data_IF_931333475122
#
_entry.id   IF_931333475122
#
_cell.length_a   1.000
_cell.length_b   1.000
_cell.length_c   1.000
_cell.angle_alpha   90.00
_cell.angle_beta   90.00
_cell.angle_gamma   90.00
#
_symmetry.space_group_name_H-M   'P 1'
#
loop_
_entity.id
_entity.type
_entity.pdbx_description
1 polymer ?
#
# COMPACT_ATOMS: atom_id res chain seq x y z
N UNK A 1 45.08 12.33 -18.82
CA UNK A 1 43.63 13.13 -18.91
C UNK A 1 42.34 11.97 -18.84
N UNK A 2 41.43 12.18 -17.81
CA UNK A 2 40.21 11.28 -17.43
C UNK A 2 38.80 11.64 -18.53
N UNK A 3 38.93 11.03 -19.80
CA UNK A 3 37.78 11.62 -20.74
C UNK A 3 36.70 11.73 -20.12
N UNK A 4 35.66 13.01 -19.84
CA UNK A 4 34.21 13.54 -19.52
C UNK A 4 33.50 11.86 -19.73
N UNK A 5 33.05 11.55 -18.15
CA UNK A 5 32.30 10.58 -18.75
C UNK A 5 31.02 11.27 -19.07
N UNK A 6 30.75 10.75 -20.28
CA UNK A 6 29.59 11.36 -21.08
C UNK A 6 28.13 11.58 -20.24
N UNK A 7 27.41 12.33 -20.54
CA UNK A 7 26.15 12.51 -19.43
C UNK A 7 25.00 11.23 -20.06
N UNK A 8 24.70 10.85 -18.84
CA UNK A 8 23.32 9.92 -18.80
C UNK A 8 22.18 10.24 -18.70
N UNK A 9 21.45 9.84 -19.93
CA UNK A 9 19.91 10.54 -20.22
C UNK A 9 18.92 9.90 -19.67
N UNK A 10 17.75 10.49 -19.15
CA UNK A 10 16.67 10.25 -18.27
C UNK A 10 15.76 10.31 -19.14
N UNK A 11 14.73 8.69 -19.36
CA UNK A 11 13.57 8.43 -20.10
C UNK A 11 12.68 8.62 -19.59
N UNK A 12 11.52 9.29 -20.14
CA UNK A 12 10.57 9.47 -20.12
C UNK A 12 9.86 8.20 -20.19
N UNK A 13 9.82 7.02 -20.91
CA UNK A 13 9.13 5.69 -20.84
C UNK A 13 10.24 4.85 -21.95
N UNK A 14 10.27 3.01 -21.75
CA UNK A 14 10.77 2.46 -22.12
C UNK A 14 10.05 1.38 -22.41
N UNK A 15 10.25 0.73 -24.12
CA UNK A 15 9.23 -0.50 -24.64
C UNK A 15 10.09 -1.72 -23.94
N UNK A 16 9.02 -2.43 -23.16
CA UNK A 16 10.02 -3.77 -22.75
C UNK A 16 10.51 -4.67 -24.37
N UNK A 17 11.44 -5.41 -24.34
CA UNK A 17 11.97 -6.08 -25.38
C UNK A 17 11.34 -7.15 -25.66
N UNK A 18 10.97 -7.45 -26.99
CA UNK A 18 9.85 -8.34 -27.08
C UNK A 18 8.72 -8.20 -27.17
N UNK A 19 8.15 -7.21 -26.61
CA UNK A 19 6.88 -6.68 -26.27
C UNK A 19 6.34 -5.45 -26.86
N UNK A 20 5.04 -5.34 -26.95
CA UNK A 20 4.76 -4.32 -27.15
C UNK A 20 4.69 -3.28 -25.89
N UNK A 21 4.49 -3.94 -24.98
CA UNK A 21 4.21 -3.27 -23.64
C UNK A 21 5.43 -1.97 -23.15
N UNK A 22 4.83 -0.93 -22.70
CA UNK A 22 5.77 0.28 -22.72
C UNK A 22 5.79 0.77 -20.89
N UNK A 23 6.57 0.89 -20.31
CA UNK A 23 6.53 1.36 -18.97
C UNK A 23 6.65 2.93 -18.87
N UNK A 24 7.17 3.49 -17.78
CA UNK A 24 7.33 5.40 -17.24
C UNK A 24 7.61 4.51 -15.55
N UNK A 25 7.87 5.71 -15.18
CA UNK A 25 8.37 6.07 -13.85
C UNK A 25 6.88 6.36 -13.47
N UNK A 26 6.38 5.62 -12.12
CA UNK A 26 5.77 5.15 -11.43
C UNK A 26 4.90 3.50 -11.87
N UNK A 27 5.24 3.31 -12.89
CA UNK A 27 4.60 1.58 -13.11
C UNK A 27 4.73 0.92 -12.47
N UNK A 28 4.18 -0.07 -11.94
CA UNK A 28 4.60 -1.23 -11.42
C UNK A 28 4.91 -2.53 -12.52
N UNK A 29 6.16 -3.56 -11.92
CA UNK A 29 6.81 -4.49 -12.95
C UNK A 29 7.06 -5.52 -12.31
N UNK A 30 6.96 -6.92 -13.23
CA UNK A 30 7.66 -8.03 -12.87
C UNK A 30 8.81 -8.39 -13.72
N UNK A 31 9.75 -8.31 -12.19
CA UNK A 31 11.04 -8.57 -13.12
C UNK A 31 12.14 -10.26 -12.61
N UNK A 32 12.86 -10.91 -13.53
CA UNK A 32 12.79 -12.08 -13.67
C UNK A 32 13.89 -12.15 -12.36
N UNK A 33 13.71 -13.70 -11.49
CA UNK A 33 14.58 -14.11 -10.63
C UNK A 33 15.33 -14.54 -11.29
N UNK A 34 16.67 -14.97 -10.29
CA UNK A 34 17.95 -15.53 -11.01
C UNK A 34 17.52 -17.13 -10.74
N UNK A 35 16.26 -17.61 -9.87
CA UNK A 35 15.85 -18.64 -9.58
C UNK A 35 14.68 -19.09 -10.62
N UNK A 36 14.65 -19.34 -11.61
CA UNK A 36 13.41 -19.44 -12.52
C UNK A 36 12.29 -20.31 -11.74
N UNK A 37 12.20 -21.22 -10.91
CA UNK A 37 11.35 -22.01 -10.04
C UNK A 37 11.15 -20.74 -9.15
N UNK A 38 11.11 -19.76 -8.80
CA UNK A 38 10.64 -18.45 -7.89
C UNK A 38 9.64 -17.59 -8.78
N UNK A 39 8.78 -17.12 -7.91
CA UNK A 39 7.43 -15.94 -8.90
C UNK A 39 8.88 -14.82 -9.27
N UNK A 40 8.32 -13.93 -10.13
CA UNK A 40 8.90 -13.12 -10.77
C UNK A 40 9.34 -11.94 -9.34
N UNK A 41 10.16 -10.98 -9.12
CA UNK A 41 10.31 -10.16 -8.45
C UNK A 41 9.35 -8.94 -8.72
N UNK A 42 8.55 -8.52 -7.87
CA UNK A 42 7.57 -7.03 -8.09
C UNK A 42 8.41 -5.98 -7.83
N UNK A 43 8.46 -4.80 -8.53
CA UNK A 43 9.02 -3.69 -8.44
C UNK A 43 8.31 -2.31 -8.76
N UNK A 44 8.34 -1.23 -8.05
CA UNK A 44 7.99 0.38 -8.67
C UNK A 44 8.98 0.52 -9.68
N UNK A 45 8.84 1.42 -10.77
CA UNK A 45 10.15 1.92 -11.17
C UNK A 45 10.22 3.30 -11.24
N UNK A 46 11.26 3.45 -10.56
CA UNK A 46 11.60 5.05 -10.02
C UNK A 46 11.90 6.04 -11.04
N UNK A 47 13.19 6.25 -11.56
CA UNK A 47 13.52 6.63 -13.18
C UNK A 47 13.85 5.30 -14.12
N UNK A 48 14.00 5.94 -15.13
CA UNK A 48 14.74 5.16 -16.51
C UNK A 48 15.67 5.91 -16.86
N UNK A 49 16.80 5.47 -16.78
CA UNK A 49 18.33 5.99 -17.29
C UNK A 49 18.66 5.18 -18.50
N UNK A 50 18.80 5.78 -19.93
CA UNK A 50 20.09 5.34 -21.09
C UNK A 50 21.57 5.96 -20.87
N UNK A 51 22.51 4.88 -20.81
CA UNK A 51 23.70 4.92 -21.24
C UNK A 51 23.84 6.18 -22.35
N UNK A 52 25.05 6.57 -22.69
CA UNK A 52 25.53 7.30 -23.91
C UNK A 52 25.48 7.10 -25.27
N UNK A 53 25.02 6.15 -25.27
CA UNK A 53 24.95 5.77 -26.92
C UNK A 53 23.56 5.22 -26.89
N UNK A 54 22.68 5.31 -26.02
CA UNK A 54 21.57 4.62 -26.31
C UNK A 54 21.13 3.00 -25.30
N UNK A 55 22.68 2.39 -25.68
CA UNK A 55 22.33 1.25 -24.93
C UNK A 55 22.58 0.84 -23.64
N UNK A 56 22.06 0.02 -23.49
CA UNK A 56 21.98 -0.66 -22.03
C UNK A 56 21.42 0.31 -21.09
N UNK A 57 20.00 0.27 -21.08
CA UNK A 57 18.94 0.50 -20.10
C UNK A 57 19.19 0.37 -19.04
N UNK A 58 19.01 1.37 -18.04
CA UNK A 58 18.89 0.68 -16.88
C UNK A 58 17.58 1.30 -15.92
N UNK A 59 16.88 0.81 -15.04
CA UNK A 59 15.56 1.35 -14.42
C UNK A 59 16.59 1.33 -12.91
N UNK A 60 16.13 2.73 -12.08
CA UNK A 60 16.58 2.63 -10.54
C UNK A 60 14.61 1.91 -10.46
N UNK A 61 14.51 1.06 -9.60
CA UNK A 61 13.82 0.46 -8.84
C UNK A 61 13.40 0.65 -7.27
N UNK A 62 11.81 0.53 -6.61
CA UNK A 62 12.03 0.59 -5.52
C UNK A 62 10.87 -0.64 -5.13
N UNK A 63 11.54 -2.15 -4.36
CA UNK A 63 11.09 -3.30 -3.88
C UNK A 63 9.94 -3.69 -3.64
N UNK A 64 8.87 -3.88 -4.03
CA UNK A 64 7.83 -4.85 -3.14
C UNK A 64 7.83 -6.72 -2.60
N UNK A 65 7.66 -6.50 -1.34
CA UNK A 65 8.54 -7.93 -0.68
C UNK A 65 7.09 -8.57 -0.88
N UNK A 66 7.69 -9.41 -1.19
CA UNK A 66 6.07 -10.20 -1.07
C UNK A 66 5.96 -11.13 0.56
N UNK A 67 5.27 -11.28 1.36
CA UNK A 67 4.88 -11.90 2.93
C UNK A 67 6.06 -13.41 2.85
N UNK A 68 6.20 -14.29 2.52
CA UNK A 68 7.32 -15.03 2.37
C UNK A 68 8.77 -14.47 2.40
N UNK A 69 8.76 -13.29 1.99
CA UNK A 69 10.40 -12.48 1.97
C UNK A 69 10.46 -12.02 2.78
N UNK A 70 9.21 -11.42 3.75
CA UNK A 70 9.82 -10.90 4.78
C UNK A 70 10.26 -11.60 5.77
N UNK A 71 10.84 -10.71 6.80
CA UNK A 71 11.83 -11.43 7.97
C UNK A 71 11.00 -12.47 8.72
N UNK A 72 9.41 -11.77 9.33
CA UNK A 72 8.41 -12.28 9.83
C UNK A 72 7.81 -13.63 9.14
N UNK A 73 7.85 -13.72 7.95
CA UNK A 73 6.92 -14.54 7.32
C UNK A 73 6.10 -14.36 7.00
N UNK A 74 5.11 -15.28 5.95
CA UNK A 74 3.59 -15.35 5.52
C UNK A 74 2.71 -15.74 6.88
N UNK A 75 1.90 -14.22 6.97
CA UNK A 75 0.82 -14.78 8.44
C UNK A 75 -0.81 -15.03 7.84
N UNK A 76 -1.71 -15.32 8.89
CA UNK A 76 -2.31 -16.03 8.01
C UNK A 76 -3.64 -14.95 7.19
N UNK A 77 -3.36 -13.37 8.01
CA UNK A 77 -4.26 -12.43 7.53
C UNK A 77 -3.56 -11.77 6.28
N UNK A 78 -2.46 -12.29 5.67
CA UNK A 78 -1.77 -11.94 4.38
C UNK A 78 -2.44 -12.13 2.80
N UNK A 79 -3.02 -11.34 2.39
CA UNK A 79 -3.83 -12.01 1.11
C UNK A 79 -2.46 -13.03 0.21
N UNK A 80 -3.55 -13.54 -0.84
CA UNK A 80 -2.28 -13.98 -1.68
C UNK A 80 -1.69 -13.77 -2.86
N UNK A 81 -2.42 -12.08 -3.17
CA UNK A 81 -1.73 -11.87 -4.15
C UNK A 81 -0.81 -9.96 -2.92
N UNK A 82 -0.96 -10.32 -1.93
CA UNK A 82 -0.79 -9.15 -1.09
C UNK A 82 1.26 -8.79 -1.23
N UNK A 83 1.50 -7.51 -1.38
CA UNK A 83 2.85 -7.32 -1.30
C UNK A 83 2.96 -6.07 -0.48
N UNK A 84 4.44 -6.17 0.42
CA UNK A 84 4.93 -4.63 0.98
C UNK A 84 5.46 -3.91 0.30
N UNK A 85 5.61 -2.63 0.50
CA UNK A 85 6.70 -1.46 -0.75
C UNK A 85 7.42 -1.50 0.69
N UNK A 86 8.68 -1.89 -0.10
CA UNK A 86 9.99 -1.63 0.95
C UNK A 86 10.80 -0.10 0.76
N UNK A 87 11.76 -0.21 1.72
CA UNK A 87 12.42 0.67 1.16
C UNK A 87 13.52 0.56 0.50
N UNK A 88 14.09 -0.71 0.19
CA UNK A 88 14.92 -1.00 -0.72
C UNK A 88 14.97 -0.68 -1.80
N UNK A 89 15.73 0.31 -2.70
CA UNK A 89 15.85 0.54 -3.78
C UNK A 89 16.84 0.03 -4.26
N UNK A 90 16.99 -0.27 -5.90
CA UNK A 90 17.68 -0.59 -6.42
C UNK A 90 18.24 -0.34 -7.63
N UNK A 91 19.53 -0.18 -8.66
CA UNK A 91 19.57 -0.38 -10.48
C UNK A 91 19.97 -1.74 -11.00
N UNK A 92 18.89 -2.20 -12.03
CA UNK A 92 18.89 -2.92 -12.55
C UNK A 92 18.73 -2.80 -14.22
N UNK A 93 18.77 -3.44 -14.95
CA UNK A 93 18.74 -3.82 -16.38
C UNK A 93 17.73 -3.32 -16.90
N UNK A 94 16.90 -2.86 -17.45
CA UNK A 94 15.65 -2.92 -18.02
C UNK A 94 15.13 -4.38 -18.96
N UNK A 95 16.14 -5.00 -19.37
CA UNK A 95 16.25 -6.26 -19.96
C UNK A 95 15.83 -7.36 -18.70
N UNK A 96 15.82 -7.07 -17.13
CA UNK A 96 14.98 -7.94 -16.53
C UNK A 96 13.63 -7.94 -16.28
N UNK A 97 13.24 -6.91 -16.90
CA UNK A 97 11.50 -6.66 -16.65
C UNK A 97 10.82 -7.47 -17.49
N UNK A 98 9.73 -8.15 -16.87
CA UNK A 98 9.02 -9.71 -18.07
C UNK A 98 8.17 -9.00 -18.27
N UNK A 99 7.47 -7.82 -17.55
CA UNK A 99 6.54 -7.38 -18.00
C UNK A 99 5.56 -6.30 -16.71
N UNK A 100 4.83 -5.45 -17.36
CA UNK A 100 3.80 -4.65 -16.28
C UNK A 100 2.83 -5.44 -15.42
N UNK A 101 2.90 -4.73 -14.20
CA UNK A 101 1.69 -5.53 -13.07
C UNK A 101 1.09 -4.25 -12.55
N UNK A 102 0.18 -4.24 -11.72
CA UNK A 102 -0.81 -3.34 -11.12
C UNK A 102 -0.22 -3.83 -9.23
N UNK A 103 -0.03 -3.01 -8.63
CA UNK A 103 -0.06 -2.54 -7.09
C UNK A 103 -1.33 -1.71 -6.89
N UNK A 104 -2.70 -2.30 -6.61
CA UNK A 104 -3.23 -1.48 -5.72
C UNK A 104 -3.34 -1.18 -4.37
N UNK A 105 -4.08 0.27 -3.98
CA UNK A 105 -4.09 -0.04 -3.11
C UNK A 105 -5.45 -0.82 -2.31
N UNK A 106 -5.13 -1.16 -0.98
CA UNK A 106 -6.31 -2.34 -0.41
C UNK A 106 -7.71 -2.08 -0.83
N UNK A 107 -7.95 -0.70 -0.91
CA UNK A 107 -9.81 -0.13 -1.08
C UNK A 107 -9.95 -0.47 -2.07
N UNK A 108 -8.87 -0.27 -3.37
CA UNK A 108 -9.17 -0.20 -4.85
C UNK A 108 -9.40 -1.57 -5.09
N UNK A 109 -8.28 -2.64 -4.68
CA UNK A 109 -8.33 -4.10 -4.78
C UNK A 109 -9.70 -4.61 -4.33
N UNK A 110 -10.07 -4.39 -3.39
CA UNK A 110 -11.55 -5.03 -2.74
C UNK A 110 -12.40 -4.64 -3.76
N UNK A 111 -12.06 -3.80 -4.63
CA UNK A 111 -14.15 -3.39 -5.80
C UNK A 111 -13.22 -4.07 -7.21
N UNK A 112 -12.38 -4.20 -7.49
CA UNK A 112 -12.17 -5.21 -8.67
C UNK A 112 -13.23 -6.62 -8.95
N UNK A 113 -13.50 -6.39 -9.64
CA UNK A 113 -15.11 -7.43 -10.23
C UNK A 113 -14.01 -8.97 -10.34
N UNK A 114 -12.83 -8.77 -10.51
CA UNK A 114 -12.08 -10.25 -10.96
C UNK A 114 -10.67 -9.55 -10.71
N UNK A 115 -10.18 -10.71 -9.98
CA UNK A 115 -8.60 -10.41 -9.52
C UNK A 115 -7.80 -10.86 -10.54
N UNK A 116 -6.59 -10.49 -11.80
CA UNK A 116 -6.20 -10.87 -12.80
C UNK A 116 -4.85 -11.88 -12.00
N UNK A 117 -3.96 -11.75 -13.15
CA UNK A 117 -2.82 -12.70 -12.63
C UNK A 117 -1.37 -11.48 -12.03
N UNK A 118 -1.52 -10.50 -13.01
CA UNK A 118 -1.07 -9.17 -12.80
C UNK A 118 -1.61 -8.01 -11.85
N UNK A 119 -2.54 -7.93 -11.20
CA UNK A 119 -2.94 -7.76 -10.04
C UNK A 119 -2.40 -8.01 -8.99
N UNK A 120 -2.20 -6.91 -8.51
CA UNK A 120 -2.31 -7.29 -6.93
C UNK A 120 -2.02 -6.18 -5.97
N UNK A 121 -2.10 -6.09 -4.22
CA UNK A 121 -2.39 -4.98 -3.35
C UNK A 121 -1.45 -4.86 -2.61
N UNK A 122 -1.39 -3.35 -1.68
CA UNK A 122 -0.17 -3.14 -1.02
C UNK A 122 -1.08 -1.85 -0.11
N UNK A 123 -1.38 -2.68 1.02
CA UNK A 123 -1.34 -1.80 2.83
C UNK A 123 -0.28 -1.28 3.40
N UNK A 124 0.79 -2.18 3.42
CA UNK A 124 2.23 -1.84 3.93
C UNK A 124 3.24 -1.26 3.66
N UNK A 125 4.18 -0.06 4.16
CA UNK A 125 5.58 -0.23 3.78
C UNK A 125 5.96 -0.92 4.51
N UNK A 126 6.90 -1.34 4.33
CA UNK A 126 8.38 -2.75 4.71
C UNK A 126 9.34 -1.81 4.99
N UNK A 127 10.78 -1.83 6.43
CA UNK A 127 11.04 -1.75 6.70
C UNK A 127 12.59 -2.92 6.44
N UNK A 128 12.98 -3.10 5.36
CA UNK A 128 14.04 -4.04 5.00
C UNK A 128 14.58 -4.70 5.69
N UNK A 129 15.79 -3.83 6.16
CA UNK A 129 16.43 -3.90 7.26
C UNK A 129 16.05 -4.55 8.65
N UNK A 130 15.02 -3.84 9.19
CA UNK A 130 14.58 -4.27 10.60
C UNK A 130 13.12 -4.95 10.35
N UNK A 131 12.56 -5.41 9.32
CA UNK A 131 11.66 -6.33 9.19
C UNK A 131 10.33 -5.60 10.30
N UNK A 132 10.43 -3.71 9.95
CA UNK A 132 9.36 -3.47 10.62
C UNK A 132 8.29 -2.86 9.40
N UNK A 133 7.26 -2.71 9.99
CA UNK A 133 5.76 -2.27 9.22
C UNK A 133 5.39 -0.89 9.17
N UNK A 134 4.54 -0.12 8.62
CA UNK A 134 3.91 1.04 8.73
C UNK A 134 2.53 0.72 7.78
N UNK A 135 1.58 1.03 8.38
CA UNK A 135 1.55 1.00 10.07
C UNK A 135 1.82 -0.10 10.26
N UNK A 136 2.38 0.11 11.91
CA UNK A 136 3.05 -0.73 12.72
C UNK A 136 1.84 -1.99 13.51
N UNK A 137 0.59 -1.30 13.87
CA UNK A 137 -0.53 -2.11 14.04
C UNK A 137 -2.07 -1.72 13.45
N UNK A 138 -2.89 -2.53 12.91
CA UNK A 138 -4.34 -3.05 12.00
C UNK A 138 -4.61 -3.75 12.99
N UNK A 139 -5.49 -3.45 13.48
CA UNK A 139 -6.99 -4.02 13.85
C UNK A 139 -7.77 -5.44 12.41
N UNK A 140 -7.56 -6.14 13.07
CA UNK A 140 -7.91 -7.68 12.19
C UNK A 140 -8.79 -8.58 12.98
N UNK A 141 -10.13 -8.58 12.47
CA UNK A 141 -10.97 -9.61 13.11
C UNK A 141 -11.52 -10.78 12.15
N UNK A 142 -11.49 -12.10 12.55
CA UNK A 142 -11.85 -12.75 11.79
C UNK A 142 -13.36 -12.95 12.34
N UNK A 143 -14.42 -12.68 11.08
CA UNK A 143 -16.23 -12.62 11.41
C UNK A 143 -16.50 -13.86 12.14
N UNK A 144 -15.88 -15.20 12.46
CA UNK A 144 -16.32 -15.82 13.37
C UNK A 144 -16.00 -15.64 14.63
N UNK A 145 -14.80 -14.66 14.83
CA UNK A 145 -14.29 -14.42 16.37
C UNK A 145 -15.21 -13.43 16.93
N UNK A 146 -16.11 -12.44 16.00
CA UNK A 146 -16.96 -11.54 16.57
C UNK A 146 -18.62 -11.89 15.96
N UNK A 147 -18.82 -12.98 16.25
CA UNK A 147 -20.11 -13.61 15.94
C UNK A 147 -21.04 -13.30 14.78
N UNK A 148 -20.24 -13.23 13.95
CA UNK A 148 -20.41 -12.51 12.52
C UNK A 148 -19.95 -13.69 11.52
N UNK A 149 -21.15 -13.47 10.25
CA UNK A 149 -20.59 -14.48 9.34
C UNK A 149 -19.91 -13.58 7.93
N UNK A 150 -19.05 -14.44 7.14
CA UNK A 150 -18.52 -13.57 6.13
C UNK A 150 -18.98 -12.95 4.91
N UNK A 151 -20.47 -13.18 4.91
CA UNK A 151 -21.49 -12.92 3.92
C UNK A 151 -21.94 -11.20 4.38
N UNK A 152 -21.89 -11.45 6.23
CA UNK A 152 -22.79 -10.35 6.52
C UNK A 152 -21.61 -9.08 6.67
N UNK A 153 -20.16 -9.74 7.00
CA UNK A 153 -18.94 -8.89 6.68
C UNK A 153 -18.59 -8.20 5.84
N UNK A 154 -18.96 -9.26 4.43
CA UNK A 154 -19.08 -8.45 3.19
C UNK A 154 -19.96 -7.44 3.19
N UNK A 155 -20.90 -7.08 3.72
CA UNK A 155 -22.12 -6.27 3.47
C UNK A 155 -21.89 -4.95 4.07
N UNK A 156 -20.94 -5.17 5.41
CA UNK A 156 -20.84 -3.86 6.02
C UNK A 156 -19.44 -2.77 4.95
N UNK A 157 -19.72 -1.47 5.03
CA UNK A 157 -19.17 -0.50 4.65
C UNK A 157 -18.36 -0.09 5.58
N UNK A 158 -19.12 0.06 6.93
CA UNK A 158 -18.02 0.28 7.76
C UNK A 158 -18.28 -0.75 9.08
N UNK A 159 -17.20 -1.04 9.57
CA UNK A 159 -17.27 -1.98 11.07
C UNK A 159 -16.87 -1.19 12.14
N UNK A 160 -17.49 -0.97 13.11
CA UNK A 160 -17.10 -0.69 14.92
C UNK A 160 -17.29 -1.94 15.51
N UNK A 161 -15.99 -2.05 16.41
CA UNK A 161 -15.90 -3.40 17.64
C UNK A 161 -17.19 -2.83 18.31
N UNK A 162 -17.10 -3.76 19.06
CA UNK A 162 -18.19 -3.69 20.27
C UNK A 162 -17.99 -2.60 21.21
N UNK A 163 -16.47 -2.61 21.94
CA UNK A 163 -16.28 -1.68 22.58
C UNK A 163 -15.97 -0.32 21.68
N UNK A 164 -15.67 0.04 20.73
CA UNK A 164 -16.48 1.29 19.88
C UNK A 164 -17.97 1.76 19.94
N UNK A 165 -18.43 0.84 19.63
CA UNK A 165 -20.36 1.10 19.47
C UNK A 165 -20.59 1.81 20.65
N UNK A 166 -20.25 0.71 22.30
CA UNK A 166 -20.75 1.42 23.07
C UNK A 166 -20.43 3.15 23.35
N UNK A 167 -18.90 3.37 23.34
CA UNK A 167 -18.41 4.48 22.80
C UNK A 167 -19.78 5.95 22.66
N UNK A 168 -20.18 5.13 21.28
CA UNK A 168 -20.76 6.38 20.64
C UNK A 168 -22.24 6.21 21.33
N UNK A 169 -23.01 6.05 21.58
CA UNK A 169 -23.60 5.35 23.14
C UNK A 169 -23.76 6.70 23.89
N UNK A 170 -22.55 6.66 24.29
CA UNK A 170 -22.48 6.88 25.97
C UNK A 170 -22.56 8.34 25.54
N UNK A 171 -21.92 9.01 24.12
CA UNK A 171 -22.09 10.13 23.84
C UNK A 171 -23.06 11.45 23.78
N UNK A 172 -24.02 10.71 23.70
CA UNK A 172 -25.89 10.56 22.99
C UNK A 172 -26.29 10.98 24.24
N UNK A 173 -26.17 10.13 25.57
CA UNK A 173 -26.43 10.56 26.83
C UNK A 173 -25.76 11.60 27.49
N UNK A 174 -24.70 11.82 27.85
CA UNK A 174 -23.88 13.29 28.18
C UNK A 174 -24.03 14.71 27.23
N UNK A 175 -25.02 14.28 25.85
CA UNK A 175 -25.50 15.63 25.62
C UNK A 175 -26.94 15.99 26.17
N UNK A 176 -27.46 15.06 26.69
CA UNK A 176 -29.12 16.01 27.83
C UNK A 176 -28.82 16.25 28.98
N UNK A 177 -27.21 16.10 29.50
CA UNK A 177 -27.14 16.63 31.16
C UNK A 177 -26.29 17.59 30.76
N UNK A 178 -25.55 18.02 29.91
CA UNK A 178 -25.07 19.30 29.34
C UNK A 178 -26.32 20.65 29.58
N UNK A 179 -27.08 20.05 28.68
CA UNK A 179 -28.35 21.10 28.62
C UNK A 179 -29.20 21.45 29.62
N UNK A 180 -28.90 20.80 30.75
CA UNK A 180 -29.94 20.77 31.49
C UNK A 180 -29.23 21.85 32.52
N UNK A 181 -27.93 22.54 32.49
CA UNK A 181 -27.35 23.24 33.32
C UNK A 181 -27.00 24.54 33.06
N UNK A 182 -27.63 24.72 31.65
CA UNK A 182 -27.22 26.05 31.05
C UNK A 182 -28.22 27.21 31.38
N UNK A 183 -29.86 26.64 31.17
CA UNK A 183 -30.44 27.52 31.94
C UNK A 183 -31.16 27.81 32.99
N UNK A 184 -30.32 27.52 34.25
CA UNK A 184 -30.52 28.15 35.59
C UNK A 184 -29.75 29.45 36.00
N UNK A 185 -28.85 30.48 34.93
CA UNK A 185 -27.66 30.97 35.67
C UNK A 185 -28.36 32.47 34.79
N UNK A 186 -29.63 32.15 34.28
CA UNK A 186 -29.67 33.85 33.48
C UNK A 186 -31.06 34.38 34.37
N UNK A 187 -30.80 34.62 35.40
CA UNK A 187 -31.43 35.84 36.36
C UNK A 187 -31.12 35.99 37.34
N UNK A 188 -30.34 37.09 37.35
CA UNK A 188 -30.20 38.23 38.83
C UNK A 188 -28.71 39.42 38.59
N UNK A 189 -29.42 40.60 38.63
CA UNK A 189 -28.27 41.69 38.33
C UNK A 189 -28.20 42.31 37.04
N UNK A 190 -29.60 43.22 37.18
CA UNK A 190 -29.33 45.20 36.79
C UNK A 190 -30.48 45.53 37.20
N UNK A 191 -30.19 45.99 38.45
CA UNK A 191 -30.95 47.41 38.78
C UNK A 191 -30.38 47.97 39.80
N UNK A 192 -30.18 49.21 39.47
CA UNK A 192 -29.82 50.20 40.64
C UNK A 192 -28.02 50.43 41.25
N UNK A 193 -27.69 51.96 40.83
CA UNK A 193 -27.97 52.71 40.91
C UNK A 193 -27.09 53.68 39.99
#
# INVERSE_FOLDING_TARGET
>A
MAKPRPAKRILDSYTIKGSNKTIKPGDCVLMRQPDSSKPPYVARVESIEAGSRGSNVKVRVRWYYRPEESIGGRRQFHGAKEVFLSDHYDVQSADTIEGKCFVHSFKNYTKLDAVGNEDYFCRFEYKSATGSFIPDRIAVYHPACIDMTVEEAKKLEHFFCQSCSSQNEKKTEDSHSASRQLESKVESKRRRR
#
